data_IF_058774581902
#
_entry.id   IF_058774581902
#
_cell.length_a   1.000
_cell.length_b   1.000
_cell.length_c   1.000
_cell.angle_alpha   90.00
_cell.angle_beta   90.00
_cell.angle_gamma   90.00
#
_symmetry.space_group_name_H-M   'P 1'
#
loop_
_entity.id
_entity.type
_entity.pdbx_description
1 polymer ?
#
# COMPACT_ATOMS: atom_id res chain seq x y z
N UNK A 1 16.09 9.48 4.55
CA UNK A 1 14.50 10.20 4.03
C UNK A 1 13.84 8.77 3.46
N UNK A 2 12.72 8.54 3.96
CA UNK A 2 11.92 7.77 3.31
C UNK A 2 12.03 7.83 1.52
N UNK A 3 11.58 6.24 0.64
CA UNK A 3 11.94 6.36 -0.55
C UNK A 3 10.47 6.99 -1.08
N UNK A 4 9.89 7.63 -2.06
CA UNK A 4 8.95 8.20 -2.84
C UNK A 4 8.42 7.51 -4.08
N UNK A 5 7.01 7.00 -3.14
CA UNK A 5 6.50 5.69 -3.71
C UNK A 5 5.00 6.69 -4.55
N UNK A 6 5.01 6.08 -6.09
CA UNK A 6 4.29 6.58 -6.71
C UNK A 6 3.05 5.48 -7.71
N UNK A 7 1.75 5.72 -7.52
CA UNK A 7 0.87 5.08 -7.97
C UNK A 7 -0.13 5.64 -9.11
N UNK A 8 -0.81 4.65 -9.78
CA UNK A 8 -1.65 5.00 -10.38
C UNK A 8 -2.86 4.10 -10.23
N UNK A 9 -4.01 4.19 -10.34
CA UNK A 9 -5.35 3.38 -10.19
C UNK A 9 -6.27 4.06 -11.36
N UNK A 10 -7.14 2.88 -11.79
CA UNK A 10 -8.57 3.56 -12.65
C UNK A 10 -9.64 2.80 -11.82
N UNK A 11 -9.55 2.23 -10.64
CA UNK A 11 -10.53 1.67 -9.70
C UNK A 11 -10.75 2.84 -9.53
N UNK A 12 -12.48 2.51 -8.51
CA UNK A 12 -12.79 3.91 -6.94
C UNK A 12 -12.16 3.82 -6.11
N UNK A 13 -10.95 2.56 -5.79
CA UNK A 13 -10.47 2.83 -4.99
C UNK A 13 -8.80 2.29 -4.93
N UNK A 14 -7.75 2.52 -4.15
CA UNK A 14 -6.40 2.17 -4.08
C UNK A 14 -5.68 1.48 -3.25
N UNK A 15 -5.30 0.50 -2.89
CA UNK A 15 -4.84 0.18 -1.69
C UNK A 15 -3.34 0.03 -1.77
N UNK A 16 -3.02 0.87 -0.75
CA UNK A 16 -1.07 0.71 -0.66
C UNK A 16 -0.62 -0.74 -1.02
N UNK A 17 -0.04 -0.88 -1.64
CA UNK A 17 0.83 -1.67 -1.93
C UNK A 17 1.66 -2.24 0.09
N UNK A 18 2.30 -3.35 -0.06
CA UNK A 18 2.86 -3.51 1.04
C UNK A 18 4.25 -3.23 1.11
N UNK A 19 5.01 -3.44 0.04
CA UNK A 19 6.04 -2.64 -0.11
C UNK A 19 6.25 -1.55 -0.03
N UNK A 20 5.22 -0.41 -0.01
CA UNK A 20 5.24 1.01 -0.01
C UNK A 20 4.72 1.17 1.78
N UNK A 21 4.02 0.07 2.42
CA UNK A 21 3.86 0.60 4.07
C UNK A 21 5.57 0.60 4.72
N UNK A 22 5.17 1.95 5.86
CA UNK A 22 6.33 1.51 6.52
C UNK A 22 6.09 0.52 7.69
N UNK A 23 7.61 0.15 7.74
CA UNK A 23 7.79 -0.68 8.59
C UNK A 23 8.50 0.09 10.03
N UNK A 24 8.47 1.30 10.03
CA UNK A 24 9.24 1.59 11.42
C UNK A 24 8.17 2.50 12.14
N UNK A 25 7.91 2.46 13.35
CA UNK A 25 6.83 2.95 14.26
C UNK A 25 6.96 4.73 14.27
N UNK A 26 6.65 5.73 12.89
CA UNK A 26 6.77 6.49 12.23
C UNK A 26 5.80 6.83 11.67
N UNK A 27 4.84 8.38 12.18
CA UNK A 27 3.68 8.70 10.87
C UNK A 27 4.50 9.21 9.89
N UNK A 28 3.44 8.49 8.76
CA UNK A 28 3.76 8.37 7.22
C UNK A 28 2.57 9.57 6.86
N UNK A 29 3.00 10.60 6.15
CA UNK A 29 1.95 11.40 5.42
C UNK A 29 1.56 10.87 3.88
N UNK A 30 0.77 10.21 3.80
CA UNK A 30 0.42 10.02 1.93
C UNK A 30 -0.38 11.11 1.63
N UNK A 31 -0.03 11.28 0.29
CA UNK A 31 -0.57 12.63 -0.70
C UNK A 31 -1.57 12.13 -1.76
N UNK A 32 -2.59 12.01 -2.10
CA UNK A 32 -3.44 11.75 -3.22
C UNK A 32 -4.34 13.05 -4.26
N UNK A 33 -4.46 12.91 -5.35
CA UNK A 33 -5.05 13.24 -6.31
C UNK A 33 -6.17 12.24 -7.20
N UNK A 34 -7.09 13.00 -7.67
CA UNK A 34 -8.15 12.46 -8.50
C UNK A 34 -8.15 12.83 -9.64
N UNK A 35 -7.89 12.56 -10.95
CA UNK A 35 -7.78 13.29 -12.26
C UNK A 35 -9.27 12.78 -13.14
N UNK A 36 -9.59 13.52 -13.86
CA UNK A 36 -10.77 12.89 -14.75
C UNK A 36 -9.67 12.71 -16.05
N UNK A 37 -10.00 11.87 -16.55
CA UNK A 37 -9.28 11.15 -17.99
C UNK A 37 -10.03 10.62 -18.80
N UNK A 38 -9.57 10.61 -20.14
CA UNK A 38 -10.45 10.14 -21.55
C UNK A 38 -9.52 9.44 -21.77
N UNK A 39 -9.72 7.96 -22.61
CA UNK A 39 -8.97 6.83 -23.68
C UNK A 39 -9.01 8.08 -25.09
N UNK A 40 -7.30 7.68 -25.19
CA UNK A 40 -7.12 8.73 -26.67
C UNK A 40 -7.29 7.96 -27.70
N UNK A 41 -6.59 6.59 -27.38
CA UNK A 41 -5.88 5.57 -28.10
C UNK A 41 -5.12 4.18 -27.03
N UNK A 42 -4.84 3.29 -27.80
CA UNK A 42 -4.10 2.17 -27.40
C UNK A 42 -2.60 1.75 -28.14
N UNK A 43 -2.08 1.84 -27.12
CA UNK A 43 -0.48 1.05 -27.48
C UNK A 43 -0.40 -0.03 -27.82
N UNK A 44 0.65 -0.62 -28.92
CA UNK A 44 0.52 -1.59 -29.44
C UNK A 44 0.96 -2.75 -28.44
N UNK A 45 1.36 -3.11 -26.96
CA UNK A 45 1.61 -3.60 -26.29
C UNK A 45 -0.16 -3.65 -25.35
N UNK A 46 -1.41 -3.26 -26.00
CA UNK A 46 -2.46 -3.21 -25.51
C UNK A 46 -3.08 -2.42 -24.11
N UNK A 47 -1.86 -1.77 -23.98
CA UNK A 47 -2.06 0.02 -22.89
C UNK A 47 -2.59 0.48 -23.34
N UNK A 48 -3.58 1.57 -22.70
CA UNK A 48 -3.98 2.77 -22.90
C UNK A 48 -3.35 3.80 -23.04
N UNK A 49 -3.84 5.00 -23.83
CA UNK A 49 -3.21 6.16 -24.06
C UNK A 49 -4.06 7.57 -23.39
N UNK A 50 -3.97 7.92 -22.57
CA UNK A 50 -4.68 9.10 -21.38
C UNK A 50 -4.25 10.34 -22.10
N UNK A 51 -5.48 11.53 -22.14
CA UNK A 51 -5.43 12.50 -21.94
C UNK A 51 -6.25 13.08 -20.99
N UNK A 52 -5.95 14.07 -20.48
CA UNK A 52 -6.60 14.49 -19.10
C UNK A 52 -7.73 15.87 -19.67
N UNK A 53 -8.93 15.14 -19.05
CA UNK A 53 -10.41 16.03 -19.21
C UNK A 53 -10.48 16.89 -18.48
N UNK A 54 -9.85 17.32 -17.77
CA UNK A 54 -9.64 18.86 -16.54
C UNK A 54 -8.77 18.85 -15.71
N UNK A 55 -8.87 19.68 -14.54
CA UNK A 55 -8.25 20.22 -13.49
C UNK A 55 -8.66 18.53 -12.51
N UNK A 56 -7.36 18.28 -12.05
CA UNK A 56 -6.92 17.33 -10.66
C UNK A 56 -7.70 17.87 -10.05
N UNK A 57 -7.99 17.35 -9.08
CA UNK A 57 -8.59 17.49 -7.52
C UNK A 57 -8.01 18.16 -6.69
N UNK A 58 -8.22 18.65 -5.54
CA UNK A 58 -7.17 19.12 -4.36
C UNK A 58 -6.39 18.06 -4.28
N UNK A 59 -5.48 18.14 -3.34
CA UNK A 59 -5.05 17.29 -2.42
C UNK A 59 -5.16 16.84 -1.20
N UNK A 60 -5.88 15.44 -1.70
CA UNK A 60 -5.95 14.77 -0.56
C UNK A 60 -5.22 14.00 0.36
N UNK A 61 -4.98 13.69 1.77
CA UNK A 61 -4.13 13.54 2.90
C UNK A 61 -4.27 12.47 3.86
N UNK A 62 -4.31 11.33 3.73
CA UNK A 62 -3.95 10.49 5.42
C UNK A 62 -2.64 10.36 5.93
N UNK A 63 -3.08 10.38 7.34
CA UNK A 63 -1.75 9.51 7.96
C UNK A 63 -1.63 8.52 8.74
N UNK A 64 -0.74 7.49 8.68
CA UNK A 64 -0.56 6.52 8.85
C UNK A 64 0.46 6.06 9.72
N UNK A 65 0.50 6.00 10.82
CA UNK A 65 2.13 5.03 11.70
C UNK A 65 2.02 3.53 11.54
N UNK A 66 3.50 3.82 10.69
CA UNK A 66 4.16 2.37 10.63
C UNK A 66 4.19 1.36 11.93
N UNK A 67 4.39 -0.09 11.37
CA UNK A 67 4.37 -0.92 12.38
C UNK A 67 5.39 -1.70 11.59
N UNK A 68 5.82 -2.34 12.75
CA UNK A 68 7.00 -3.06 12.90
C UNK A 68 6.15 -4.45 13.09
N UNK A 69 6.58 -5.37 11.89
CA UNK A 69 5.71 -6.71 12.64
C UNK A 69 6.22 -7.05 14.11
N UNK A 70 5.99 -7.82 14.65
CA UNK A 70 6.15 -8.44 15.81
C UNK A 70 6.06 -9.63 15.14
N UNK A 71 7.04 -11.12 15.51
CA UNK A 71 6.94 -12.23 15.22
C UNK A 71 6.29 -12.86 16.44
N UNK A 72 5.52 -14.07 15.54
CA UNK A 72 4.58 -14.86 16.60
C UNK A 72 5.43 -15.46 17.56
N UNK A 73 5.26 -15.37 19.12
CA UNK A 73 6.17 -16.26 19.95
C UNK A 73 6.04 -17.68 19.25
N UNK A 74 7.31 -18.49 19.63
CA UNK A 74 6.87 -19.61 19.64
C UNK A 74 6.91 -20.24 20.49
N UNK A 75 5.75 -21.41 20.51
CA UNK A 75 4.80 -22.36 21.67
C UNK A 75 6.49 -23.24 22.39
N UNK A 76 6.15 -22.91 23.62
CA UNK A 76 7.15 -24.05 24.37
C UNK A 76 6.55 -25.17 24.55
N UNK A 77 7.16 -26.54 24.09
CA UNK A 77 6.70 -27.63 24.33
C UNK A 77 6.46 -28.09 25.75
N UNK A 78 5.42 -28.57 25.85
CA UNK A 78 5.02 -28.98 27.94
C UNK A 78 5.79 -30.37 27.89
N UNK A 79 6.26 -30.40 29.05
CA UNK A 79 6.91 -31.22 29.41
C UNK A 79 6.04 -32.84 29.66
N UNK A 80 7.08 -33.40 29.04
CA UNK A 80 6.08 -35.08 29.00
C UNK A 80 5.92 -35.80 30.53
N UNK A 81 5.02 -35.75 31.19
CA UNK A 81 4.70 -36.42 31.89
C UNK A 81 5.27 -37.82 31.99
N UNK A 82 6.67 -38.24 32.76
CA UNK A 82 7.13 -39.61 32.91
C UNK A 82 6.17 -40.48 33.33
N UNK A 83 5.70 -41.61 32.69
CA UNK A 83 4.87 -42.93 33.39
C UNK A 83 5.72 -43.72 34.43
N UNK A 84 5.03 -43.40 35.54
CA UNK A 84 5.45 -43.82 36.89
C UNK A 84 5.12 -45.43 36.46
N UNK A 85 6.57 -46.27 37.60
CA UNK A 85 6.43 -48.04 37.06
C UNK A 85 5.02 -48.30 37.96
#
# INVERSE_FOLDING_TARGET
GSPVHQGFTRQNSFRLPDTWRPIVAEEHRYRWRVSIVSVTGQRQDGGFIYTFGGRASQDGYFTWLGAVPTPTPTPTPLPSATPSP
#
